data_IF_999015044549
#
_entry.id   IF_999015044549
#
_cell.length_a   1.000
_cell.length_b   1.000
_cell.length_c   1.000
_cell.angle_alpha   90.00
_cell.angle_beta   90.00
_cell.angle_gamma   90.00
#
_symmetry.space_group_name_H-M   'P 1'
#
loop_
_entity.id
_entity.type
_entity.pdbx_description
1 polymer ?
#
# COMPACT_ATOMS: atom_id res chain seq x y z
N UNK A 1 -13.32 -29.87 -42.03
CA UNK A 1 -12.76 -29.30 -41.35
C UNK A 1 -14.15 -29.08 -40.41
N UNK A 2 -14.38 -29.96 -39.22
CA UNK A 2 -15.55 -29.99 -38.60
C UNK A 2 -15.11 -28.84 -37.24
N UNK A 3 -16.28 -27.86 -37.29
CA UNK A 3 -16.39 -26.55 -36.21
C UNK A 3 -16.83 -27.36 -35.03
N UNK A 4 -15.84 -27.67 -33.90
CA UNK A 4 -15.98 -28.09 -32.67
C UNK A 4 -17.33 -27.17 -32.12
N UNK A 5 -18.38 -27.44 -31.81
CA UNK A 5 -19.33 -26.50 -30.93
C UNK A 5 -18.42 -26.39 -29.86
N UNK A 6 -18.61 -24.58 -29.10
CA UNK A 6 -18.30 -24.29 -27.73
C UNK A 6 -19.20 -25.26 -26.66
N UNK A 7 -18.91 -25.94 -25.72
CA UNK A 7 -18.93 -26.72 -25.15
C UNK A 7 -20.75 -25.16 -24.94
N UNK A 8 -21.82 -25.44 -25.00
CA UNK A 8 -22.91 -24.83 -24.22
C UNK A 8 -22.84 -24.90 -23.03
N UNK A 9 -22.47 -24.18 -21.61
CA UNK A 9 -22.40 -24.58 -20.08
C UNK A 9 -23.89 -24.70 -19.94
N UNK A 10 -24.67 -25.69 -19.45
CA UNK A 10 -25.86 -25.55 -18.43
C UNK A 10 -26.23 -24.53 -17.85
N UNK A 11 -27.66 -24.16 -18.41
CA UNK A 11 -28.00 -22.92 -17.64
C UNK A 11 -28.19 -22.89 -15.69
N UNK A 12 -28.04 -21.77 -15.15
CA UNK A 12 -27.47 -22.01 -13.95
C UNK A 12 -28.46 -21.83 -13.56
N UNK A 13 -28.98 -23.61 -12.66
CA UNK A 13 -30.00 -23.81 -11.73
C UNK A 13 -29.91 -23.21 -10.19
N UNK A 14 -30.75 -22.22 -9.55
CA UNK A 14 -30.29 -21.76 -8.58
C UNK A 14 -31.35 -22.72 -7.29
N UNK A 15 -31.67 -24.03 -7.89
CA UNK A 15 -32.64 -24.44 -7.36
C UNK A 15 -31.90 -25.94 -7.18
N UNK A 16 -30.24 -26.05 -8.00
CA UNK A 16 -29.42 -27.24 -7.72
C UNK A 16 -28.32 -26.18 -6.77
N UNK A 17 -28.24 -27.14 -5.84
CA UNK A 17 -26.84 -26.59 -4.81
C UNK A 17 -25.41 -27.09 -5.56
N UNK A 18 -25.18 -27.74 -5.98
CA UNK A 18 -24.01 -28.26 -7.41
C UNK A 18 -23.56 -26.75 -7.92
N UNK A 19 -24.63 -26.09 -8.62
CA UNK A 19 -24.51 -24.62 -9.40
C UNK A 19 -23.73 -23.50 -7.80
N UNK A 20 -24.09 -24.15 -6.62
CA UNK A 20 -23.73 -23.04 -5.91
C UNK A 20 -22.89 -23.55 -5.24
N UNK A 21 -22.11 -24.84 -4.94
CA UNK A 21 -20.83 -25.29 -4.69
C UNK A 21 -19.75 -24.68 -5.88
N UNK A 22 -20.51 -24.91 -6.93
CA UNK A 22 -19.15 -24.42 -8.28
C UNK A 22 -18.63 -22.96 -8.13
N UNK A 23 -19.85 -22.19 -6.94
CA UNK A 23 -19.70 -20.57 -6.95
C UNK A 23 -19.03 -20.49 -5.68
N UNK A 24 -18.27 -21.43 -5.00
CA UNK A 24 -17.49 -21.10 -3.89
C UNK A 24 -18.60 -21.82 -2.42
N UNK A 25 -19.14 -21.68 -2.82
CA UNK A 25 -20.46 -21.94 -1.28
C UNK A 25 -20.10 -22.80 -0.71
N UNK A 26 -20.06 -23.31 0.71
CA UNK A 26 -20.09 -24.26 1.25
C UNK A 26 -21.44 -24.89 1.21
N UNK A 27 -21.09 -27.08 1.32
CA UNK A 27 -22.26 -27.39 1.43
C UNK A 27 -23.55 -27.36 1.89
N UNK A 28 -23.16 -26.83 3.25
CA UNK A 28 -24.62 -26.05 3.78
C UNK A 28 -25.37 -24.93 3.28
N UNK A 29 -24.46 -23.78 2.88
CA UNK A 29 -24.71 -22.50 2.23
C UNK A 29 -25.58 -22.96 0.96
N UNK A 30 -24.82 -23.89 0.35
CA UNK A 30 -25.18 -24.23 -1.37
C UNK A 30 -26.63 -24.79 -0.81
N UNK A 31 -26.95 -25.70 -0.09
CA UNK A 31 -28.04 -26.33 0.06
C UNK A 31 -29.19 -25.70 0.72
N UNK A 32 -28.88 -24.66 1.55
CA UNK A 32 -30.22 -23.78 1.81
C UNK A 32 -30.39 -22.60 0.72
N UNK A 33 -29.17 -22.03 0.43
CA UNK A 33 -30.08 -21.23 -0.70
C UNK A 33 -30.97 -21.84 -2.20
N UNK A 34 -30.27 -23.39 -2.42
CA UNK A 34 -31.24 -24.34 -3.55
C UNK A 34 -32.59 -24.42 -2.74
N UNK A 35 -32.35 -24.41 -1.83
CA UNK A 35 -33.49 -24.92 -1.14
C UNK A 35 -35.05 -23.77 -1.04
N UNK A 36 -34.51 -22.77 -0.53
CA UNK A 36 -35.41 -21.37 -0.99
C UNK A 36 -35.55 -21.07 -1.69
N UNK A 37 -35.01 -21.65 -3.35
CA UNK A 37 -35.13 -21.40 -4.53
C UNK A 37 -36.54 -22.46 -5.02
N UNK A 38 -35.81 -23.64 -4.32
CA UNK A 38 -37.31 -24.57 -4.24
C UNK A 38 -38.46 -24.54 -4.19
N UNK A 39 -38.62 -23.86 -2.91
CA UNK A 39 -39.83 -23.58 -1.66
C UNK A 39 -40.65 -22.54 -2.53
N UNK A 40 -39.97 -20.99 -3.28
CA UNK A 40 -40.53 -20.36 -3.73
C UNK A 40 -39.62 -20.36 -5.21
N UNK A 41 -40.14 -21.06 -6.05
CA UNK A 41 -39.41 -20.81 -7.50
C UNK A 41 -40.16 -19.74 -8.27
N UNK A 42 -39.57 -18.81 -9.12
CA UNK A 42 -40.44 -18.25 -10.21
C UNK A 42 -41.64 -19.07 -11.29
N UNK A 43 -42.71 -18.02 -10.73
CA UNK A 43 -43.92 -18.12 -11.82
C UNK A 43 -43.50 -18.24 -13.35
N UNK A 44 -44.48 -18.95 -13.95
CA UNK A 44 -44.42 -18.34 -15.18
C UNK A 44 -44.89 -17.01 -15.54
N UNK A 45 -44.16 -16.89 -16.83
CA UNK A 45 -44.57 -15.30 -17.39
C UNK A 45 -45.92 -15.07 -17.19
N UNK A 46 -47.21 -15.65 -17.67
CA UNK A 46 -48.45 -15.76 -17.64
C UNK A 46 -48.96 -15.14 -16.23
N UNK A 47 -48.53 -15.62 -15.86
CA UNK A 47 -49.06 -15.73 -13.90
C UNK A 47 -49.15 -14.32 -14.03
N UNK A 48 -50.41 -14.07 -12.78
CA UNK A 48 -50.58 -12.42 -12.85
C UNK A 48 -49.61 -11.71 -12.01
N UNK A 49 -49.31 -10.59 -12.44
CA UNK A 49 -48.07 -9.84 -12.09
C UNK A 49 -47.90 -9.64 -10.35
N UNK A 50 -49.32 -9.50 -9.51
CA UNK A 50 -49.30 -9.77 -8.55
C UNK A 50 -48.72 -10.79 -7.40
N UNK A 51 -49.09 -11.71 -8.03
CA UNK A 51 -48.50 -13.33 -7.67
C UNK A 51 -47.28 -13.17 -8.05
N UNK A 52 -46.75 -13.17 -9.40
CA UNK A 52 -44.72 -13.10 -9.15
C UNK A 52 -44.54 -12.47 -8.93
N UNK A 53 -44.84 -10.90 -7.69
CA UNK A 53 -44.55 -10.04 -7.01
C UNK A 53 -44.46 -10.90 -5.79
N UNK A 54 -45.65 -11.48 -5.40
CA UNK A 54 -46.15 -12.02 -3.84
C UNK A 54 -44.99 -13.08 -4.28
N UNK A 55 -44.48 -13.80 -4.80
CA UNK A 55 -43.90 -15.49 -5.01
C UNK A 55 -42.68 -14.95 -4.42
N UNK A 56 -41.51 -13.72 -5.55
CA UNK A 56 -40.13 -12.94 -5.39
C UNK A 56 -40.46 -12.14 -3.65
N UNK A 57 -41.10 -12.05 -2.93
CA UNK A 57 -41.03 -11.69 -1.98
C UNK A 57 -40.87 -12.35 -0.83
N UNK A 58 -41.41 -13.74 -1.10
CA UNK A 58 -42.04 -14.80 -0.20
C UNK A 58 -40.12 -15.24 -0.20
N UNK A 59 -39.62 -15.78 -1.47
CA UNK A 59 -38.36 -15.81 -1.53
C UNK A 59 -37.23 -14.70 -1.03
N UNK A 60 -37.44 -13.18 -0.98
CA UNK A 60 -36.75 -12.51 -0.24
C UNK A 60 -36.19 -13.16 0.91
N UNK A 61 -37.48 -13.28 1.70
CA UNK A 61 -37.81 -13.18 3.14
C UNK A 61 -36.81 -14.63 3.45
N UNK A 62 -37.41 -15.55 2.78
CA UNK A 62 -36.67 -16.73 2.85
C UNK A 62 -35.22 -16.63 3.10
N UNK A 63 -34.50 -16.40 1.78
CA UNK A 63 -33.03 -16.39 1.27
C UNK A 63 -32.36 -15.25 2.47
N UNK A 64 -33.26 -14.24 2.85
CA UNK A 64 -32.43 -12.98 3.87
C UNK A 64 -31.93 -13.85 4.77
N UNK A 65 -32.87 -15.03 6.30
CA UNK A 65 -32.49 -15.56 6.69
C UNK A 65 -31.46 -16.49 6.81
N UNK A 66 -31.32 -17.10 5.29
CA UNK A 66 -29.90 -17.85 4.08
C UNK A 66 -28.90 -16.74 4.67
N UNK A 67 -29.18 -15.56 4.14
CA UNK A 67 -27.39 -14.89 3.64
C UNK A 67 -27.44 -14.15 5.11
N UNK A 68 -28.56 -13.79 5.96
CA UNK A 68 -27.80 -13.42 7.12
C UNK A 68 -26.87 -14.23 7.89
N UNK A 69 -27.38 -15.63 8.05
CA UNK A 69 -26.56 -16.91 8.65
C UNK A 69 -25.20 -16.52 7.93
N UNK A 70 -25.54 -16.20 6.36
CA UNK A 70 -23.41 -16.66 6.01
C UNK A 70 -22.55 -15.20 6.11
N UNK A 71 -23.43 -14.12 6.42
CA UNK A 71 -22.56 -13.19 6.51
C UNK A 71 -22.13 -12.64 8.10
N UNK A 72 -23.19 -13.42 9.18
CA UNK A 72 -22.59 -13.64 10.41
C UNK A 72 -21.40 -14.59 10.67
N UNK A 73 -21.65 -16.27 9.62
CA UNK A 73 -20.26 -16.95 9.46
C UNK A 73 -18.99 -16.34 9.05
N UNK A 74 -19.29 -15.55 7.76
CA UNK A 74 -18.10 -14.80 7.22
C UNK A 74 -17.47 -13.72 8.07
N UNK A 75 -17.91 -13.25 8.74
CA UNK A 75 -17.83 -12.26 10.36
C UNK A 75 -17.19 -13.38 10.66
N UNK A 76 -17.30 -14.09 11.63
CA UNK A 76 -16.99 -14.79 13.05
C UNK A 76 -15.55 -15.62 12.24
N UNK A 77 -15.32 -15.88 11.21
CA UNK A 77 -14.50 -16.49 10.73
C UNK A 77 -13.07 -14.83 10.49
N UNK A 78 -13.45 -14.29 9.70
CA UNK A 78 -12.81 -13.05 9.55
C UNK A 78 -12.21 -12.92 11.34
N UNK A 79 -12.92 -12.59 12.20
CA UNK A 79 -12.92 -12.17 13.29
C UNK A 79 -11.86 -13.20 14.27
N UNK A 80 -11.78 -14.41 13.82
CA UNK A 80 -10.81 -15.69 14.21
C UNK A 80 -9.73 -15.20 13.87
N UNK A 81 -9.50 -14.99 12.28
CA UNK A 81 -8.58 -15.09 11.31
C UNK A 81 -7.33 -14.36 12.16
N UNK A 82 -8.50 -12.83 12.22
CA UNK A 82 -7.80 -11.56 12.90
C UNK A 82 -6.78 -11.95 14.30
N UNK A 83 -7.73 -12.38 15.12
CA UNK A 83 -6.59 -13.09 16.42
C UNK A 83 -5.76 -13.71 16.35
N UNK A 84 -6.19 -14.86 15.46
CA UNK A 84 -5.12 -15.47 15.49
C UNK A 84 -3.72 -14.90 14.56
N UNK A 85 -3.97 -14.07 13.42
CA UNK A 85 -2.95 -13.11 13.12
C UNK A 85 -2.40 -12.62 14.62
N UNK A 86 -2.86 -11.49 15.09
CA UNK A 86 -2.54 -10.78 16.50
C UNK A 86 -1.75 -11.89 16.98
N UNK A 87 -2.24 -12.90 17.42
CA UNK A 87 -1.94 -13.90 18.69
C UNK A 87 -0.48 -14.40 18.05
N UNK A 88 -0.36 -14.90 16.97
CA UNK A 88 0.77 -15.03 16.25
C UNK A 88 1.67 -13.64 16.17
N UNK A 89 1.70 -12.66 15.70
CA UNK A 89 2.51 -11.64 15.91
C UNK A 89 3.27 -11.28 17.27
N UNK A 90 2.50 -11.56 18.29
CA UNK A 90 2.80 -11.67 19.95
C UNK A 90 3.87 -12.54 19.83
N UNK A 91 3.25 -14.09 19.81
CA UNK A 91 4.45 -14.80 20.06
C UNK A 91 5.75 -14.86 19.42
N UNK A 92 5.69 -14.22 18.41
CA UNK A 92 6.77 -13.93 17.43
C UNK A 92 7.30 -12.62 17.97
N UNK A 93 7.07 -12.20 19.05
CA UNK A 93 7.92 -11.30 19.24
C UNK A 93 8.14 -9.83 18.64
N UNK A 94 6.44 -10.04 17.73
CA UNK A 94 6.09 -8.68 16.34
C UNK A 94 5.13 -7.89 17.09
N UNK A 95 4.44 -8.11 17.75
CA UNK A 95 3.17 -7.78 18.72
C UNK A 95 3.47 -6.20 19.41
N UNK A 96 3.30 -5.48 19.54
CA UNK A 96 3.08 -4.23 20.46
C UNK A 96 2.27 -4.16 21.99
N UNK A 97 2.13 -3.49 22.56
CA UNK A 97 1.85 -3.20 23.98
C UNK A 97 0.11 -3.57 23.30
N UNK A 98 -0.54 -2.74 22.45
CA UNK A 98 -1.56 -2.85 21.93
C UNK A 98 -1.93 -3.81 21.65
N UNK A 99 -1.00 -4.66 20.84
CA UNK A 99 -1.51 -6.09 19.97
C UNK A 99 -1.92 -7.07 21.75
N UNK A 100 -0.97 -6.84 22.55
CA UNK A 100 -1.15 -7.60 24.14
C UNK A 100 -2.39 -7.26 24.42
N UNK A 101 -2.54 -5.68 24.74
CA UNK A 101 -4.02 -5.47 25.28
C UNK A 101 -5.23 -5.81 24.53
N UNK A 102 -5.25 -6.09 22.77
CA UNK A 102 -5.74 -6.53 22.15
C UNK A 102 -6.71 -7.95 22.36
N UNK A 103 -5.73 -8.89 22.51
CA UNK A 103 -5.61 -10.16 23.70
C UNK A 103 -6.53 -10.30 24.44
N UNK A 104 -5.79 -9.13 25.14
CA UNK A 104 -7.14 -9.60 26.53
C UNK A 104 -8.22 -8.97 26.55
N UNK A 105 -8.35 -7.74 25.71
CA UNK A 105 -9.96 -7.64 25.34
C UNK A 105 -10.91 -8.63 24.41
N UNK A 106 -9.87 -9.08 23.61
CA UNK A 106 -10.66 -11.05 23.61
C UNK A 106 -11.24 -11.88 24.57
N UNK A 107 -9.90 -11.82 25.70
CA UNK A 107 -10.61 -12.78 26.64
C UNK A 107 -12.21 -12.34 27.40
N UNK A 108 -11.89 -10.82 27.74
CA UNK A 108 -13.15 -10.32 28.30
C UNK A 108 -14.28 -9.86 27.26
N UNK A 109 -14.26 -9.75 25.64
CA UNK A 109 -15.13 -9.54 24.66
C UNK A 109 -15.70 -10.99 24.06
N UNK A 110 -14.75 -12.31 24.39
CA UNK A 110 -14.82 -13.19 22.96
C UNK A 110 -14.53 -12.48 21.84
N UNK A 111 -14.77 -13.80 20.64
CA UNK A 111 -14.50 -12.91 19.16
C UNK A 111 -15.02 -11.81 18.78
N UNK A 112 -15.29 -11.01 19.52
CA UNK A 112 -15.85 -9.53 19.01
C UNK A 112 -14.61 -8.58 18.69
N UNK A 113 -14.47 -9.01 17.39
CA UNK A 113 -13.05 -8.47 16.93
C UNK A 113 -13.09 -6.67 17.22
N UNK A 114 -14.21 -5.71 17.07
CA UNK A 114 -14.65 -4.33 17.48
C UNK A 114 -14.23 -4.07 18.90
N UNK A 115 -15.05 -4.96 19.82
CA UNK A 115 -15.01 -4.78 21.02
C UNK A 115 -13.48 -4.80 21.63
N UNK A 116 -12.69 -5.69 21.62
CA UNK A 116 -11.54 -6.15 21.22
C UNK A 116 -10.52 -5.29 21.11
N UNK A 117 -10.74 -4.37 19.79
CA UNK A 117 -10.45 -2.93 19.28
C UNK A 117 -10.34 -2.00 20.31
N UNK A 118 -11.53 -1.47 20.53
CA UNK A 118 -12.17 -0.59 21.34
C UNK A 118 -11.48 -0.44 22.70
N UNK A 119 -11.14 -1.73 23.52
CA UNK A 119 -10.76 -1.69 24.73
C UNK A 119 -9.15 -1.51 24.23
N UNK A 120 -8.58 -2.26 23.74
CA UNK A 120 -6.79 -2.06 23.53
C UNK A 120 -7.07 -0.68 22.87
N UNK A 121 -7.68 0.02 22.24
CA UNK A 121 -7.58 1.51 21.75
C UNK A 121 -7.79 2.36 23.18
N UNK A 122 -8.40 2.10 24.34
CA UNK A 122 -8.44 2.64 26.05
C UNK A 122 -7.60 2.74 26.22
N UNK A 123 -7.56 1.20 26.46
CA UNK A 123 -5.76 0.89 27.15
C UNK A 123 -4.44 1.43 26.62
N UNK A 124 -4.36 1.81 25.24
CA UNK A 124 -3.15 2.45 24.96
C UNK A 124 -3.10 3.65 25.54
N UNK A 125 -4.78 4.67 24.94
CA UNK A 125 -4.36 5.92 25.48
C UNK A 125 -4.54 6.09 26.45
N UNK A 126 -4.82 5.21 27.74
CA UNK A 126 -4.31 5.46 29.49
C UNK A 126 -2.69 5.17 29.77
N UNK A 127 -1.95 3.99 28.61
CA UNK A 127 -0.83 3.75 28.79
C UNK A 127 0.26 4.95 28.09
N UNK A 128 -0.12 5.58 26.84
CA UNK A 128 0.88 6.33 26.36
C UNK A 128 0.40 8.21 26.86
N UNK A 129 -0.93 8.42 27.81
CA UNK A 129 -0.65 9.29 28.27
C UNK A 129 -2.00 10.42 28.16
N UNK A 130 -2.33 9.55 26.61
CA UNK A 130 -3.78 10.89 26.07
C UNK A 130 -4.74 10.93 26.71
N UNK A 131 -5.41 11.88 26.43
CA UNK A 131 -6.73 12.32 27.14
C UNK A 131 -7.74 11.41 26.50
N UNK A 132 -8.74 10.47 27.23
CA UNK A 132 -10.22 9.77 27.02
C UNK A 132 -10.85 10.55 26.37
N UNK A 133 -10.78 9.86 25.24
CA UNK A 133 -11.64 10.06 24.13
C UNK A 133 -12.24 9.36 22.97
N UNK A 134 -13.41 8.99 23.07
CA UNK A 134 -13.79 8.11 21.71
C UNK A 134 -13.49 7.80 20.03
N UNK A 135 -13.14 6.61 20.12
CA UNK A 135 -12.40 6.80 18.51
C UNK A 135 -13.96 6.52 17.69
N UNK A 136 -15.12 7.81 17.66
CA UNK A 136 -16.40 6.89 17.35
C UNK A 136 -16.74 7.10 15.58
N UNK A 137 -15.71 7.72 15.27
CA UNK A 137 -15.35 7.97 13.44
C UNK A 137 -14.92 6.68 12.93
N UNK A 138 -14.88 5.44 13.31
CA UNK A 138 -14.70 4.21 12.84
C UNK A 138 -15.88 3.25 12.30
N UNK A 139 -16.61 3.00 11.39
CA UNK A 139 -17.65 2.24 10.66
C UNK A 139 -17.21 0.70 12.10
N UNK A 140 -18.51 0.61 12.64
CA UNK A 140 -18.86 -1.22 13.13
C UNK A 140 -20.20 -1.53 13.04
N UNK A 141 -20.66 -2.39 13.05
CA UNK A 141 -21.89 -2.94 13.23
C UNK A 141 -22.63 -3.15 14.71
N UNK A 142 -21.19 -2.98 15.69
CA UNK A 142 -21.79 -3.45 17.12
C UNK A 142 -22.13 -1.41 17.69
N UNK A 143 -23.40 -1.96 18.19
CA UNK A 143 -24.29 -0.60 19.31
C UNK A 143 -22.72 0.34 20.16
N UNK A 144 -22.75 1.41 19.52
CA UNK A 144 -21.85 2.85 20.34
C UNK A 144 -22.17 2.33 21.86
N UNK A 145 -22.92 1.96 22.34
CA UNK A 145 -22.60 2.06 23.67
C UNK A 145 -21.75 0.91 24.41
N UNK A 146 -22.14 -0.43 23.39
CA UNK A 146 -21.09 -1.58 23.82
C UNK A 146 -19.15 -1.13 23.79
N UNK A 147 -19.23 -0.23 22.29
CA UNK A 147 -18.15 0.20 21.64
C UNK A 147 -17.37 1.14 23.27
N UNK A 148 -18.27 1.76 23.78
CA UNK A 148 -17.49 2.41 24.90
C UNK A 148 -17.54 2.53 26.13
N UNK A 149 -18.11 1.53 26.25
CA UNK A 149 -18.03 0.61 27.36
C UNK A 149 -17.10 -0.16 27.65
N UNK A 150 -16.17 -0.99 25.84
CA UNK A 150 -15.18 -1.56 26.07
C UNK A 150 -14.35 -0.23 26.06
N UNK A 151 -14.61 0.45 25.64
CA UNK A 151 -13.04 1.49 25.52
C UNK A 151 -13.02 2.17 26.90
N UNK A 152 -14.38 2.72 27.71
CA UNK A 152 -14.13 3.13 29.21
C UNK A 152 -13.48 1.58 29.87
N UNK A 153 -13.59 0.81 29.88
CA UNK A 153 -12.74 -0.35 30.39
C UNK A 153 -11.59 -0.86 30.31
N UNK A 154 -10.92 -0.83 29.17
CA UNK A 154 -9.54 -0.79 28.58
C UNK A 154 -8.72 0.67 29.15
N UNK A 155 -9.36 1.79 28.96
CA UNK A 155 -8.69 2.71 29.44
C UNK A 155 -8.54 2.80 30.64
N UNK A 156 -9.57 2.30 31.43
CA UNK A 156 -9.24 1.80 33.15
C UNK A 156 -8.49 0.91 33.63
N UNK A 157 -8.38 0.00 32.81
CA UNK A 157 -7.54 -1.17 33.25
C UNK A 157 -6.05 -0.51 32.67
N UNK A 158 -5.92 0.09 31.34
CA UNK A 158 -4.23 1.18 31.44
C UNK A 158 -4.11 1.86 32.08
N UNK A 159 -4.79 2.18 33.35
CA UNK A 159 -4.57 2.75 34.62
C UNK A 159 -4.80 4.28 34.10
N UNK A 160 -5.93 4.62 33.42
CA UNK A 160 -6.56 5.90 33.49
C UNK A 160 -7.94 6.00 34.54
N UNK A 161 -8.18 7.26 35.09
CA UNK A 161 -9.03 7.71 35.73
C UNK A 161 -9.77 8.26 35.31
N UNK A 162 -11.04 8.39 34.83
CA UNK A 162 -11.69 9.25 34.14
C UNK A 162 -12.46 10.51 35.21
N UNK A 163 -12.01 10.19 36.62
CA UNK A 163 -12.96 11.34 37.51
C UNK A 163 -11.82 12.29 38.15
N UNK A 164 -10.61 11.95 37.54
CA UNK A 164 -9.47 13.08 37.98
C UNK A 164 -9.10 13.71 36.83
N UNK A 165 -9.34 15.11 37.05
CA UNK A 165 -8.88 16.10 36.18
C UNK A 165 -7.46 16.49 35.23
N UNK A 166 -6.54 16.12 35.95
CA UNK A 166 -5.24 15.95 36.08
C UNK A 166 -4.40 14.41 35.55
N UNK A 167 -5.13 13.08 35.54
CA UNK A 167 -5.01 11.92 34.98
C UNK A 167 -4.53 11.89 33.80
N UNK A 168 -5.00 12.73 32.52
CA UNK A 168 -3.99 12.86 31.70
C UNK A 168 -3.01 13.60 31.80
N UNK A 169 -2.76 14.54 32.34
CA UNK A 169 -1.29 15.31 32.38
C UNK A 169 -0.46 14.56 32.84
N UNK A 170 -0.71 13.82 34.41
CA UNK A 170 0.57 12.64 34.85
C UNK A 170 0.54 11.17 34.22
N UNK A 171 -0.26 10.75 33.66
CA UNK A 171 -0.03 9.62 32.66
C UNK A 171 0.80 10.14 31.57
N UNK A 172 1.01 11.48 31.22
CA UNK A 172 1.27 11.73 29.97
C UNK A 172 3.32 11.75 30.63
N UNK A 173 3.53 12.64 32.08
CA UNK A 173 4.32 12.45 32.57
C UNK A 173 5.02 10.73 32.83
N UNK A 174 4.36 9.99 33.17
CA UNK A 174 4.48 8.78 33.77
C UNK A 174 4.73 7.99 32.41
N UNK A 175 4.41 8.36 30.87
CA UNK A 175 4.61 7.55 29.57
C UNK A 175 6.12 8.15 29.17
N UNK A 176 5.91 9.70 29.31
CA UNK A 176 7.61 10.00 29.14
C UNK A 176 8.77 9.77 29.94
N UNK A 177 8.32 9.64 31.15
CA UNK A 177 9.44 8.87 32.18
C UNK A 177 9.51 7.51 31.52
N UNK A 178 8.28 6.65 31.46
CA UNK A 178 9.17 5.60 30.81
C UNK A 178 9.42 5.45 29.41
N UNK A 179 9.81 6.44 28.25
CA UNK A 179 10.37 6.49 27.33
C UNK A 179 12.13 6.88 27.70
N UNK A 180 12.11 7.75 28.54
CA UNK A 180 13.49 8.02 29.51
C UNK A 180 14.02 7.02 29.98
N UNK A 181 13.41 6.13 30.70
CA UNK A 181 13.90 5.40 31.49
C UNK A 181 13.96 3.50 30.74
N UNK A 182 13.72 3.33 29.59
CA UNK A 182 13.87 2.80 28.94
C UNK A 182 15.21 3.12 28.51
N UNK A 183 16.07 2.06 28.32
CA UNK A 183 17.30 1.96 27.64
C UNK A 183 16.65 2.56 25.80
N UNK A 184 17.57 3.76 25.74
CA UNK A 184 17.18 3.83 24.28
C UNK A 184 17.13 2.79 23.23
N UNK A 185 15.87 2.55 22.89
CA UNK A 185 14.97 1.46 22.08
C UNK A 185 16.05 0.77 21.29
N UNK A 186 16.68 -0.25 21.68
CA UNK A 186 18.38 -0.55 21.23
C UNK A 186 18.05 -0.10 19.55
N UNK A 187 18.90 1.06 19.17
CA UNK A 187 19.04 0.77 17.53
C UNK A 187 19.48 -0.61 17.25
N UNK A 188 18.82 -1.55 16.86
CA UNK A 188 19.12 -2.61 16.05
C UNK A 188 20.42 -2.22 15.57
N UNK A 189 21.63 -2.18 15.93
CA UNK A 189 22.85 -2.43 15.44
C UNK A 189 22.58 -3.80 15.41
N UNK A 190 22.20 -4.09 14.09
CA UNK A 190 22.07 -5.30 13.20
C UNK A 190 23.41 -5.39 12.74
N UNK A 191 23.92 -5.92 13.35
CA UNK A 191 25.31 -6.56 12.79
C UNK A 191 25.17 -7.75 11.95
N UNK A 192 24.70 -7.15 10.98
CA UNK A 192 24.24 -7.68 9.94
C UNK A 192 23.11 -6.89 8.73
N UNK A 193 23.66 -6.93 7.32
CA UNK A 193 22.55 -6.33 6.65
C UNK A 193 21.52 -6.78 6.53
N UNK A 194 20.74 -5.42 6.64
CA UNK A 194 18.82 -5.60 7.04
C UNK A 194 18.70 -6.65 5.92
N UNK A 195 17.92 -7.39 6.37
CA UNK A 195 16.79 -8.56 4.93
C UNK A 195 15.96 -7.56 4.07
N UNK A 196 16.15 -8.06 2.99
CA UNK A 196 14.89 -7.56 2.19
C UNK A 196 13.56 -7.59 2.64
N UNK A 197 13.13 -8.06 3.10
CA UNK A 197 11.64 -8.29 4.18
C UNK A 197 11.62 -7.38 4.67
N UNK A 198 12.48 -6.70 5.63
CA UNK A 198 12.56 -5.49 6.69
C UNK A 198 12.51 -4.53 6.02
N UNK A 199 13.10 -4.00 4.49
CA UNK A 199 12.99 -2.78 3.68
C UNK A 199 11.56 -2.18 3.78
N UNK A 200 11.75 -0.64 3.94
CA UNK A 200 10.74 -0.29 3.96
C UNK A 200 9.95 0.05 2.58
N UNK A 201 8.64 0.59 2.13
CA UNK A 201 8.35 0.85 1.24
C UNK A 201 8.83 2.06 0.54
N UNK A 202 8.46 2.16 -0.77
CA UNK A 202 9.15 3.71 -1.22
C UNK A 202 8.49 4.83 -0.61
N UNK A 203 9.43 5.59 -0.86
CA UNK A 203 8.96 7.04 -0.48
C UNK A 203 9.78 8.40 -1.51
N UNK A 204 9.51 9.45 -1.17
CA UNK A 204 9.75 10.58 -1.68
C UNK A 204 11.03 11.19 -1.11
N UNK A 205 11.14 10.39 0.14
CA UNK A 205 12.95 11.26 0.88
C UNK A 205 14.20 10.59 0.30
N UNK A 206 14.74 9.82 -0.21
CA UNK A 206 15.61 9.72 -0.73
C UNK A 206 16.03 10.23 -2.03
N UNK A 207 17.03 10.38 -1.96
CA UNK A 207 17.84 11.30 -3.06
C UNK A 207 17.57 10.56 -4.91
N UNK A 208 17.37 11.21 -5.41
CA UNK A 208 17.28 10.83 -6.94
C UNK A 208 18.38 10.00 -7.34
N UNK A 209 18.43 9.10 -8.02
CA UNK A 209 19.56 8.00 -8.43
C UNK A 209 19.67 7.94 -9.98
N UNK A 210 20.96 8.12 -10.42
CA UNK A 210 21.05 7.78 -11.85
C UNK A 210 20.49 6.02 -11.77
N UNK A 211 19.73 5.70 -13.42
CA UNK A 211 19.49 4.83 -13.74
C UNK A 211 20.43 3.76 -13.92
N UNK A 212 21.74 3.90 -14.27
CA UNK A 212 23.40 2.82 -14.29
C UNK A 212 23.16 2.56 -13.05
N UNK A 213 22.89 3.61 -11.68
CA UNK A 213 22.95 3.10 -9.93
C UNK A 213 21.74 2.39 -9.79
N UNK A 214 20.86 2.05 -10.36
CA UNK A 214 19.35 1.05 -9.58
C UNK A 214 19.29 0.14 -10.02
N UNK A 215 19.30 -1.00 -9.14
CA UNK A 215 18.70 -2.16 -9.26
C UNK A 215 17.06 -2.67 -9.06
N UNK A 216 16.98 -3.41 -9.74
CA UNK A 216 15.40 -4.19 -9.39
C UNK A 216 15.32 -5.27 -9.58
N UNK A 217 14.40 -5.76 -8.67
CA UNK A 217 14.41 -7.69 -8.93
C UNK A 217 12.52 -7.50 -8.22
N UNK A 218 12.33 -8.38 -9.63
CA UNK A 218 11.09 -8.64 -10.32
C UNK A 218 10.66 -10.25 -9.72
N UNK A 219 8.89 -10.26 -9.46
CA UNK A 219 8.81 -11.39 -9.53
C UNK A 219 8.57 -11.74 -10.64
N UNK A 220 8.66 -12.98 -11.89
CA UNK A 220 8.31 -13.44 -12.90
C UNK A 220 6.56 -13.38 -13.04
N UNK A 221 5.46 -13.07 -11.46
CA UNK A 221 4.12 -12.86 -11.49
C UNK A 221 3.63 -11.29 -11.64
N UNK A 222 5.10 -10.71 -11.61
CA UNK A 222 4.48 -8.89 -11.75
C UNK A 222 4.71 -8.54 -12.92
N UNK A 223 4.90 -9.65 -14.19
CA UNK A 223 5.32 -9.34 -15.80
C UNK A 223 4.27 -10.07 -16.66
N UNK A 224 3.86 -9.36 -17.61
CA UNK A 224 2.46 -9.97 -18.79
C UNK A 224 1.70 -9.51 -17.97
N UNK A 225 0.28 -9.98 -19.04
CA UNK A 225 -0.99 -9.17 -18.69
C UNK A 225 -1.45 -8.63 -18.98
N UNK A 226 -2.05 -7.33 -18.18
CA UNK A 226 -2.73 -5.98 -18.31
C UNK A 226 -1.41 -5.08 -18.02
N UNK A 227 -1.27 -3.97 -19.14
CA UNK A 227 0.13 -3.33 -19.37
C UNK A 227 -0.46 -2.25 -17.62
N UNK A 228 -1.89 -2.05 -17.44
CA UNK A 228 -1.60 -1.31 -16.33
C UNK A 228 -0.68 -2.24 -15.10
N UNK A 229 -0.69 -3.54 -14.78
CA UNK A 229 -0.25 -4.00 -14.31
C UNK A 229 1.38 -4.79 -14.26
N UNK A 230 1.67 -4.83 -15.14
CA UNK A 230 3.15 -5.46 -15.87
C UNK A 230 3.79 -4.40 -15.59
N UNK A 231 4.88 -4.76 -14.56
CA UNK A 231 5.95 -4.10 -14.07
C UNK A 231 7.32 -3.58 -14.63
N UNK A 232 7.72 -4.86 -15.69
CA UNK A 232 8.92 -4.74 -16.46
C UNK A 232 8.30 -3.50 -17.78
N UNK A 233 7.42 -3.41 -18.31
CA UNK A 233 6.39 -2.29 -19.37
C UNK A 233 6.55 -1.23 -17.95
N UNK A 234 6.07 -1.47 -17.37
CA UNK A 234 5.98 0.07 -16.34
C UNK A 234 7.52 1.18 -16.55
N UNK A 235 8.42 0.14 -16.09
CA UNK A 235 9.62 0.46 -15.62
C UNK A 235 10.90 0.90 -17.52
N UNK A 236 10.51 -0.04 -18.17
CA UNK A 236 10.76 0.75 -19.61
C UNK A 236 10.24 1.09 -20.15
N UNK A 237 8.89 1.88 -19.81
CA UNK A 237 8.32 3.34 -20.45
C UNK A 237 8.78 5.08 -19.33
N UNK A 238 9.59 4.18 -18.82
CA UNK A 238 10.70 5.13 -18.28
C UNK A 238 11.86 5.67 -19.11
N UNK A 239 12.11 6.74 -19.89
CA UNK A 239 13.68 7.38 -19.76
C UNK A 239 14.59 7.16 -19.19
N UNK A 240 15.41 6.59 -19.62
CA UNK A 240 16.82 6.31 -19.11
C UNK A 240 17.02 5.08 -18.61
N UNK A 241 15.57 4.26 -18.71
CA UNK A 241 15.51 2.59 -18.12
C UNK A 241 16.58 1.64 -18.41
N UNK A 242 16.60 1.58 -19.24
CA UNK A 242 17.53 0.72 -20.24
C UNK A 242 18.78 0.50 -19.67
N UNK A 243 19.30 1.67 -18.86
CA UNK A 243 20.61 1.64 -17.75
C UNK A 243 20.46 0.88 -16.61
N UNK A 244 19.48 0.56 -16.29
CA UNK A 244 18.78 0.28 -14.89
C UNK A 244 19.41 -1.21 -14.95
N UNK A 245 20.18 -1.86 -14.19
CA UNK A 245 19.56 -3.47 -13.37
C UNK A 245 18.37 -4.14 -13.28
N UNK A 246 18.05 -4.75 -13.79
CA UNK A 246 16.28 -5.17 -14.22
C UNK A 246 16.41 -6.89 -14.08
N UNK A 247 16.36 -7.43 -12.72
CA UNK A 247 16.65 -8.83 -12.74
C UNK A 247 15.13 -9.06 -12.04
N UNK A 248 15.09 -10.62 -12.34
CA UNK A 248 13.46 -11.26 -12.36
C UNK A 248 13.99 -12.78 -11.79
N UNK A 249 12.95 -12.35 -10.98
CA UNK A 249 13.05 -14.36 -10.40
C UNK A 249 11.78 -14.94 -10.73
N UNK A 250 12.12 -16.35 -11.95
CA UNK A 250 11.48 -17.36 -11.94
C UNK A 250 11.53 -18.21 -11.67
N UNK A 251 10.62 -19.60 -12.04
CA UNK A 251 10.85 -20.55 -11.34
C UNK A 251 11.72 -21.41 -11.62
N UNK A 252 12.95 -20.60 -12.75
CA UNK A 252 14.36 -21.85 -12.81
C UNK A 252 14.87 -20.60 -11.88
N UNK A 253 14.69 -19.96 -11.14
CA UNK A 253 15.80 -19.29 -10.52
C UNK A 253 16.26 -17.44 -11.40
N UNK A 254 17.00 -17.05 -10.98
CA UNK A 254 16.93 -15.59 -11.05
C UNK A 254 17.89 -15.54 -12.40
N UNK A 255 17.21 -14.40 -13.22
CA UNK A 255 17.44 -13.78 -14.69
C UNK A 255 17.97 -12.65 -15.41
N UNK A 256 18.50 -12.47 -15.95
CA UNK A 256 18.64 -10.19 -16.37
C UNK A 256 17.17 -10.87 -17.32
N UNK A 257 16.09 -9.38 -16.88
CA UNK A 257 15.00 -9.25 -18.31
C UNK A 257 15.47 -9.59 -19.62
N UNK A 258 16.48 -8.77 -20.12
CA UNK A 258 16.70 -9.29 -21.93
C UNK A 258 16.57 -10.52 -22.14
N UNK A 259 16.85 -11.52 -21.08
CA UNK A 259 16.99 -12.71 -21.21
C UNK A 259 15.52 -13.67 -20.68
N UNK A 260 14.54 -13.10 -20.46
CA UNK A 260 13.38 -13.97 -19.97
C UNK A 260 12.85 -15.39 -20.55
N UNK A 261 13.33 -15.37 -22.08
CA UNK A 261 12.76 -16.04 -22.98
C UNK A 261 13.44 -17.45 -23.28
N UNK A 262 14.72 -17.47 -22.67
CA UNK A 262 16.00 -18.67 -22.65
C UNK A 262 15.87 -19.51 -21.73
N UNK A 263 14.89 -19.55 -20.54
CA UNK A 263 15.73 -20.61 -19.45
C UNK A 263 14.87 -21.71 -19.51
N UNK A 264 16.10 -22.71 -19.28
CA UNK A 264 15.93 -24.54 -19.32
C UNK A 264 15.54 -24.28 -17.34
N UNK A 265 13.88 -24.71 -17.31
CA UNK A 265 14.02 -25.33 -15.77
C UNK A 265 15.05 -25.99 -15.08
N UNK A 266 15.63 -25.30 -14.02
CA UNK A 266 16.19 -25.84 -12.75
C UNK A 266 15.87 -25.64 -11.80
N UNK A 267 15.94 -27.11 -11.08
CA UNK A 267 15.47 -27.17 -9.71
C UNK A 267 16.68 -26.40 -8.73
N UNK A 268 17.04 -24.97 -8.51
CA UNK A 268 17.86 -24.33 -7.93
C UNK A 268 17.95 -24.62 -6.47
N UNK A 269 18.89 -24.85 -5.89
CA UNK A 269 19.12 -24.65 -4.65
C UNK A 269 19.38 -23.40 -4.32
N UNK A 270 19.82 -23.08 -2.97
CA UNK A 270 20.22 -21.73 -1.90
C UNK A 270 21.52 -21.28 -2.79
N UNK A 271 21.91 -22.14 -3.13
CA UNK A 271 23.39 -21.80 -3.27
C UNK A 271 23.74 -21.25 -5.29
N UNK A 272 23.11 -21.66 -6.04
CA UNK A 272 22.66 -21.56 -7.25
C UNK A 272 22.10 -20.74 -7.42
N UNK A 273 21.10 -20.42 -6.25
CA UNK A 273 20.17 -19.15 -6.40
C UNK A 273 21.69 -17.54 -6.43
N UNK A 274 22.07 -18.19 -5.32
CA UNK A 274 22.98 -16.80 -4.39
C UNK A 274 24.23 -16.55 -5.76
N UNK A 275 24.76 -18.17 -6.39
CA UNK A 275 25.57 -17.19 -7.50
C UNK A 275 25.18 -16.58 -8.85
N UNK A 276 23.33 -17.13 -9.10
CA UNK A 276 23.05 -16.46 -9.94
C UNK A 276 23.00 -15.38 -9.71
N UNK A 277 22.53 -14.50 -9.04
CA UNK A 277 22.04 -13.37 -8.45
C UNK A 277 23.18 -12.27 -8.06
N UNK A 278 23.82 -12.88 -7.13
CA UNK A 278 25.52 -12.56 -7.69
C UNK A 278 26.24 -12.38 -9.01
N UNK A 279 26.15 -13.14 -9.93
CA UNK A 279 26.66 -12.94 -11.52
C UNK A 279 25.62 -11.78 -12.14
N UNK A 280 24.71 -11.42 -11.66
CA UNK A 280 23.34 -10.72 -12.22
C UNK A 280 23.89 -9.36 -12.01
N UNK A 281 23.84 -9.14 -10.75
CA UNK A 281 23.96 -7.99 -10.05
C UNK A 281 25.97 -7.14 -10.81
N UNK A 282 26.74 -8.50 -10.37
CA UNK A 282 28.35 -7.93 -10.62
C UNK A 282 28.98 -6.80 -10.00
N UNK A 283 30.09 -7.12 -9.68
CA UNK A 283 30.92 -5.88 -9.06
C UNK A 283 30.71 -4.21 -9.61
N UNK A 284 29.05 -4.08 -9.99
CA UNK A 284 28.71 -2.47 -10.27
C UNK A 284 28.33 -1.98 -9.19
N UNK A 285 28.65 -0.46 -8.90
CA UNK A 285 28.02 0.65 -7.77
C UNK A 285 26.49 0.88 -7.83
N UNK A 286 25.88 0.21 -6.78
CA UNK A 286 24.52 0.87 -6.83
C UNK A 286 24.03 1.93 -5.65
N UNK A 287 23.27 2.80 -5.66
CA UNK A 287 22.79 3.71 -4.60
C UNK A 287 21.41 3.42 -4.63
N UNK A 288 20.33 2.53 -5.09
CA UNK A 288 18.82 2.68 -5.04
C UNK A 288 18.56 1.09 -5.48
N UNK A 289 18.10 0.01 -4.85
CA UNK A 289 17.33 -1.05 -4.79
C UNK A 289 16.19 -1.03 -4.37
N UNK A 290 15.48 -1.78 -5.65
CA UNK A 290 13.97 -1.95 -5.31
C UNK A 290 14.06 -3.60 -5.05
N UNK A 291 12.89 -4.35 -4.21
CA UNK A 291 12.72 -5.55 -4.29
C UNK A 291 11.19 -5.19 -4.71
N UNK A 292 10.35 -6.60 -5.29
CA UNK A 292 8.64 -6.50 -5.41
C UNK A 292 8.32 -7.68 -5.07
N UNK A 293 9.19 -8.54 -4.92
CA UNK A 293 9.32 -10.14 -4.51
C UNK A 293 7.90 -9.84 -3.49
N UNK A 294 7.28 -10.89 -3.09
CA UNK A 294 6.04 -11.26 -1.87
C UNK A 294 5.71 -12.26 -1.50
N UNK A 295 5.68 -12.87 -0.10
CA UNK A 295 5.73 -14.32 0.33
C UNK A 295 7.10 -15.04 0.20
N UNK A 296 6.66 -16.29 -0.17
CA UNK A 296 7.70 -17.34 -0.64
C UNK A 296 9.01 -16.89 -1.11
N UNK A 297 8.90 -16.36 -2.20
CA UNK A 297 9.84 -15.31 -2.81
C UNK A 297 10.46 -14.41 -2.45
N UNK A 298 10.17 -14.03 -1.34
CA UNK A 298 10.33 -13.01 -1.09
C UNK A 298 11.49 -13.59 0.45
N UNK A 299 10.98 -14.69 1.04
CA UNK A 299 11.65 -15.45 2.12
C UNK A 299 13.06 -15.84 1.42
N UNK A 300 12.52 -16.47 0.29
CA UNK A 300 13.86 -16.84 -0.85
C UNK A 300 15.22 -16.00 -0.79
N UNK A 301 14.80 -15.14 -1.12
CA UNK A 301 15.81 -13.85 -1.14
C UNK A 301 16.52 -13.27 0.50
N UNK A 302 15.76 -12.92 1.34
CA UNK A 302 16.03 -13.40 2.49
C UNK A 302 17.33 -14.32 2.91
N UNK A 303 16.91 -15.55 2.96
CA UNK A 303 17.81 -16.47 2.88
C UNK A 303 19.08 -16.12 2.03
N UNK A 304 19.49 -15.44 1.07
CA UNK A 304 20.08 -15.22 0.05
C UNK A 304 20.63 -13.95 -0.19
N UNK A 305 19.93 -12.68 1.14
CA UNK A 305 20.24 -11.71 1.01
C UNK A 305 21.67 -11.34 0.61
N UNK A 306 22.60 -11.73 1.10
CA UNK A 306 24.15 -11.79 0.76
C UNK A 306 24.28 -10.92 -0.54
N UNK A 307 23.73 -11.64 -1.21
CA UNK A 307 24.02 -12.18 -3.15
C UNK A 307 23.54 -10.00 -3.42
N UNK A 308 22.72 -9.36 -2.62
CA UNK A 308 22.13 -8.18 -3.12
C UNK A 308 23.86 -7.08 -3.04
N UNK A 309 23.74 -5.95 -3.44
CA UNK A 309 24.36 -4.40 -2.86
C UNK A 309 24.19 -4.12 -1.85
N UNK A 310 24.88 -3.77 -0.58
CA UNK A 310 24.71 -3.14 0.38
C UNK A 310 24.48 -1.41 -0.41
N UNK A 311 23.08 -0.64 -0.37
CA UNK A 311 23.38 0.90 -1.26
C UNK A 311 22.73 1.77 -0.11
N UNK A 312 22.62 2.75 -0.33
CA UNK A 312 22.61 3.91 0.47
C UNK A 312 20.64 3.97 0.32
N UNK A 313 19.88 3.60 -0.45
CA UNK A 313 18.69 3.52 -0.32
C UNK A 313 18.39 1.96 -0.72
N UNK A 314 17.42 1.23 -0.05
CA UNK A 314 17.06 -0.13 -0.19
C UNK A 314 15.34 0.12 0.55
N UNK A 315 14.98 -0.34 -1.03
CA UNK A 315 13.40 -0.31 -0.75
C UNK A 315 12.47 -1.53 -1.12
N UNK A 316 11.28 -1.91 -0.66
CA UNK A 316 10.45 -3.15 -1.00
C UNK A 316 9.36 -2.61 -1.19
N UNK A 317 8.35 -3.33 -2.23
CA UNK A 317 7.06 -3.22 -2.68
C UNK A 317 6.21 -3.88 -1.63
N UNK A 318 5.27 -3.73 -0.78
CA UNK A 318 4.55 -4.23 -0.06
C UNK A 318 2.87 -3.97 0.02
N UNK A 319 2.14 -4.90 0.72
CA UNK A 319 0.67 -5.02 0.97
C UNK A 319 0.12 -5.28 -0.74
N UNK A 320 -1.28 -4.69 -1.16
CA UNK A 320 -1.99 -4.89 -1.71
C UNK A 320 -1.32 -4.67 -3.50
N UNK A 321 -1.63 -5.43 -4.32
CA UNK A 321 -1.08 -5.16 -5.80
C UNK A 321 -1.19 -3.72 -6.09
N UNK A 322 -2.55 -3.28 -5.87
CA UNK A 322 -2.66 -1.63 -6.24
C UNK A 322 -1.58 -0.58 -5.41
N UNK A 323 -1.58 -1.00 -3.97
CA UNK A 323 -0.32 -0.43 -3.40
C UNK A 323 1.15 -0.30 -3.82
N UNK A 324 1.27 -1.38 -4.07
CA UNK A 324 2.82 -1.97 -5.01
C UNK A 324 3.13 -1.21 -6.33
N UNK A 325 1.93 -1.34 -7.29
CA UNK A 325 1.82 -0.05 -8.31
C UNK A 325 2.59 1.01 -7.92
N UNK A 326 1.45 1.67 -6.95
CA UNK A 326 2.09 3.01 -6.44
C UNK A 326 3.42 3.13 -5.79
N UNK A 327 3.75 2.16 -5.13
CA UNK A 327 5.65 1.81 -4.44
C UNK A 327 6.24 2.34 -5.64
N UNK A 328 5.77 0.96 -6.66
CA UNK A 328 6.76 1.49 -7.81
C UNK A 328 6.98 2.70 -8.77
N UNK A 329 6.02 3.58 -8.93
CA UNK A 329 5.69 4.66 -9.59
C UNK A 329 6.51 5.89 -8.60
N UNK A 330 6.42 5.29 -7.33
CA UNK A 330 6.94 6.69 -6.47
C UNK A 330 8.47 6.32 -6.46
N UNK A 331 9.03 5.13 -6.84
CA UNK A 331 10.79 4.65 -6.92
C UNK A 331 11.39 5.18 -8.42
N UNK A 332 10.30 5.07 -9.43
CA UNK A 332 10.71 5.26 -10.74
C UNK A 332 10.55 6.75 -10.84
N UNK A 333 10.13 7.51 -10.24
CA UNK A 333 10.13 9.11 -10.45
C UNK A 333 11.37 9.37 -9.63
N UNK A 334 11.81 8.73 -9.38
CA UNK A 334 13.52 9.14 -8.73
C UNK A 334 14.17 8.47 -9.61
N UNK A 335 13.91 8.06 -10.68
CA UNK A 335 15.27 7.96 -11.68
C UNK A 335 15.78 9.10 -12.68
N UNK A 336 16.65 9.19 -12.39
CA UNK A 336 17.56 10.30 -12.78
C UNK A 336 18.62 10.03 -14.51
N UNK A 337 18.58 10.69 -15.24
CA UNK A 337 19.42 10.38 -16.61
C UNK A 337 20.59 10.97 -16.20
N UNK A 338 21.83 10.51 -16.64
CA UNK A 338 22.91 11.39 -16.25
C UNK A 338 23.29 12.78 -16.79
N UNK A 339 22.74 13.08 -17.11
CA UNK A 339 22.67 14.60 -17.38
C UNK A 339 21.86 15.60 -16.87
N UNK A 340 20.93 14.81 -16.18
CA UNK A 340 19.47 15.59 -15.47
C UNK A 340 20.44 16.32 -13.99
N UNK A 341 19.39 17.06 -13.06
CA UNK A 341 19.75 17.34 -11.62
C UNK A 341 18.62 17.28 -10.88
N UNK A 342 18.64 16.53 -9.92
CA UNK A 342 17.70 16.87 -9.06
C UNK A 342 17.37 16.56 -7.57
N UNK A 343 16.59 17.54 -7.11
CA UNK A 343 17.07 17.79 -5.79
C UNK A 343 16.52 16.17 -5.23
N UNK A 344 16.89 16.13 -3.82
CA UNK A 344 16.56 15.23 -2.81
C UNK A 344 15.27 16.20 -1.44
N UNK A 345 14.65 15.38 -1.37
CA UNK A 345 14.27 15.85 0.22
C UNK A 345 12.48 15.46 -0.33
N UNK A 346 11.31 15.96 0.66
CA UNK A 346 10.04 14.94 0.93
C UNK A 346 9.36 16.47 0.21
N UNK A 347 8.86 15.87 -1.07
CA UNK A 347 7.55 16.95 -1.23
C UNK A 347 5.77 17.01 -0.31
N UNK A 348 5.83 18.18 0.36
CA UNK A 348 4.65 18.12 1.27
C UNK A 348 3.11 18.26 0.07
N UNK A 349 2.29 17.78 -0.35
CA UNK A 349 1.32 17.52 -1.40
C UNK A 349 0.51 18.14 -0.42
N UNK A 350 -0.77 19.01 -1.49
CA UNK A 350 -1.92 19.82 -0.77
C UNK A 350 -2.54 20.38 -1.74
N UNK A 351 -3.82 20.18 -1.04
CA UNK A 351 -5.12 20.23 -2.20
C UNK A 351 -5.41 21.69 -1.69
N UNK A 352 -5.20 22.85 -3.03
CA UNK A 352 -5.74 23.69 -2.87
C UNK A 352 -7.06 24.10 -3.45
N UNK A 353 -8.06 25.32 -2.85
CA UNK A 353 -9.35 25.70 -3.74
C UNK A 353 -9.31 25.50 -4.88
N UNK A 354 -8.08 26.02 -5.75
CA UNK A 354 -7.70 26.09 -7.29
C UNK A 354 -7.55 24.50 -7.92
N UNK A 355 -6.71 23.38 -6.77
CA UNK A 355 -5.97 22.21 -7.42
C UNK A 355 -4.67 21.67 -6.73
N UNK A 356 -4.60 20.64 -7.51
CA UNK A 356 -3.06 20.04 -6.56
C UNK A 356 -1.94 21.15 -6.73
N UNK A 357 -1.50 20.88 -5.58
CA UNK A 357 -0.05 21.77 -4.74
C UNK A 357 1.15 20.14 -4.28
N UNK A 358 2.13 21.19 -4.62
CA UNK A 358 3.24 20.19 -4.23
C UNK A 358 4.49 21.83 -3.58
N UNK A 359 4.66 21.37 -2.48
CA UNK A 359 5.78 21.99 -2.12
C UNK A 359 7.02 21.15 -1.77
N UNK A 360 8.68 21.54 -2.43
CA UNK A 360 9.49 21.56 -2.00
C UNK A 360 10.51 22.10 -1.49
N UNK A 361 10.97 23.16 -0.64
CA UNK A 361 12.05 23.69 -0.23
C UNK A 361 11.27 25.06 -0.24
N UNK A 362 11.95 25.86 -1.24
CA UNK A 362 10.86 27.73 -1.06
C UNK A 362 10.09 27.49 -2.36
N UNK A 363 10.36 25.99 -3.19
CA UNK A 363 9.62 25.87 -4.21
C UNK A 363 7.86 25.80 -4.31
N UNK A 364 6.90 26.18 -4.82
CA UNK A 364 5.75 25.54 -5.03
C UNK A 364 5.17 25.56 -6.12
N UNK A 365 4.72 24.32 -6.49
CA UNK A 365 4.25 24.16 -7.75
C UNK A 365 2.77 23.46 -7.88
N UNK A 366 1.61 24.28 -8.44
CA UNK A 366 0.53 24.56 -8.21
C UNK A 366 -0.39 23.92 -10.09
N UNK A 367 -1.02 23.26 -9.82
CA UNK A 367 -1.51 23.05 -11.24
C UNK A 367 -3.06 24.65 -11.48
N UNK A 368 -3.18 25.67 -12.62
CA UNK A 368 -3.27 26.74 -12.35
C UNK A 368 -4.58 26.48 -13.04
N UNK A 369 -5.32 25.11 -14.03
CA UNK A 369 -6.05 25.21 -14.68
C UNK A 369 -5.76 24.68 -16.03
N UNK A 370 -6.99 24.67 -17.25
CA UNK A 370 -6.12 24.59 -18.65
C UNK A 370 -5.44 25.47 -19.03
N UNK A 371 -4.55 24.74 -19.95
CA UNK A 371 -3.32 25.45 -20.35
C UNK A 371 -4.33 25.85 -21.93
N UNK A 372 -3.65 27.21 -22.54
CA UNK A 372 -4.08 28.28 -23.66
C UNK A 372 -4.44 27.72 -24.60
N UNK A 373 -3.54 26.37 -25.40
CA UNK A 373 -4.34 25.40 -26.16
C UNK A 373 -5.24 23.61 -25.79
N UNK A 374 -4.22 23.31 -25.11
CA UNK A 374 -4.93 22.04 -24.87
C UNK A 374 -4.12 21.38 -23.83
N UNK A 375 -4.66 20.40 -22.65
CA UNK A 375 -3.78 20.25 -21.55
C UNK A 375 -3.65 21.35 -20.32
N UNK A 376 -2.96 20.41 -19.54
CA UNK A 376 -3.07 21.39 -17.88
C UNK A 376 -2.09 22.45 -17.72
N UNK A 377 -2.19 23.35 -17.31
CA UNK A 377 -1.01 23.76 -16.76
C UNK A 377 -0.53 24.06 -15.55
N UNK A 378 1.17 23.90 -14.97
CA UNK A 378 1.36 23.90 -14.03
C UNK A 378 2.32 24.97 -13.82
N UNK A 379 2.14 25.81 -12.52
CA UNK A 379 3.16 27.57 -12.56
C UNK A 379 4.02 27.24 -11.35
N UNK A 380 4.94 27.08 -11.00
CA UNK A 380 6.05 27.44 -10.01
C UNK A 380 6.16 28.66 -9.48
N UNK A 381 6.45 28.41 -8.08
CA UNK A 381 6.58 30.01 -7.53
C UNK A 381 7.52 29.65 -6.40
N UNK A 382 8.03 30.87 -6.02
CA UNK A 382 8.90 30.95 -4.65
C UNK A 382 7.73 32.32 -3.94
N UNK A 383 7.19 31.94 -2.66
CA UNK A 383 6.39 32.66 -2.39
C UNK A 383 5.38 33.12 -3.04
N UNK A 384 4.96 33.90 -3.76
CA UNK A 384 3.90 34.78 -4.42
C UNK A 384 4.10 34.92 -5.78
N UNK A 385 5.58 34.96 -5.74
CA UNK A 385 6.15 34.81 -6.84
C UNK A 385 6.20 34.57 -8.18
N UNK A 386 6.34 34.17 -9.27
CA UNK A 386 6.39 33.22 -9.97
C UNK A 386 8.56 32.91 -10.23
N UNK A 387 8.60 31.43 -10.39
CA UNK A 387 10.04 31.21 -10.20
C UNK A 387 10.90 31.64 -11.40
N UNK A 388 10.93 32.66 -11.22
CA UNK A 388 11.80 33.31 -12.65
C UNK A 388 13.50 33.31 -12.67
N UNK A 389 14.23 32.90 -13.20
CA UNK A 389 15.41 33.27 -13.33
C UNK A 389 16.47 31.83 -13.05
N UNK A 390 16.32 30.79 -12.76
CA UNK A 390 16.42 29.80 -12.69
C UNK A 390 17.24 28.63 -13.95
N UNK A 391 18.19 28.45 -13.37
CA UNK A 391 18.86 27.28 -14.59
C UNK A 391 18.80 26.04 -14.36
N UNK A 392 18.97 25.34 -15.57
CA UNK A 392 19.59 23.57 -14.85
C UNK A 392 21.50 23.75 -15.19
N UNK A 393 21.70 22.90 -14.04
CA UNK A 393 23.03 22.59 -13.93
C UNK A 393 24.04 22.84 -15.93
N UNK A 394 23.50 22.82 -16.95
CA UNK A 394 23.91 23.15 -17.71
C UNK A 394 23.57 24.48 -18.61
N UNK A 395 22.73 25.51 -17.85
CA UNK A 395 22.97 26.99 -18.14
C UNK A 395 21.55 26.89 -18.92
N UNK A 396 20.59 25.99 -19.43
CA UNK A 396 19.47 25.71 -19.97
C UNK A 396 18.64 26.57 -18.66
N UNK A 397 17.61 27.80 -19.17
CA UNK A 397 17.03 27.88 -18.41
C UNK A 397 15.60 27.53 -18.18
N UNK A 398 15.13 27.57 -16.89
CA UNK A 398 14.22 26.23 -16.61
C UNK A 398 12.61 27.62 -17.22
N UNK A 399 11.63 26.88 -17.26
CA UNK A 399 10.43 27.29 -17.71
C UNK A 399 9.63 27.06 -16.29
N UNK A 400 9.08 28.41 -15.72
CA UNK A 400 8.11 28.25 -14.53
C UNK A 400 6.60 27.73 -14.75
N UNK A 401 6.24 27.72 -15.90
CA UNK A 401 5.09 27.01 -16.72
C UNK A 401 5.39 26.01 -17.18
N UNK A 402 4.60 24.93 -17.13
CA UNK A 402 4.92 23.16 -17.65
C UNK A 402 3.39 23.32 -18.01
N UNK A 403 3.51 22.82 -19.35
CA UNK A 403 2.01 22.32 -19.66
C UNK A 403 1.45 20.44 -19.92
N UNK A 404 0.62 19.99 -19.19
CA UNK A 404 0.68 18.53 -19.22
C UNK A 404 -0.79 18.21 -19.90
N UNK A 405 -0.73 16.94 -20.56
CA UNK A 405 -1.40 16.30 -21.24
C UNK A 405 -3.18 16.22 -20.98
N UNK A 406 -2.97 15.52 -19.93
CA UNK A 406 -4.03 14.83 -18.77
C UNK A 406 -3.88 15.20 -17.36
N UNK A 407 -4.70 15.17 -16.45
CA UNK A 407 -5.10 15.60 -14.79
C UNK A 407 -3.87 14.23 -14.36
N UNK A 408 -4.19 13.33 -15.28
CA UNK A 408 -3.59 12.12 -14.39
C UNK A 408 -1.75 12.12 -14.83
N UNK A 409 -1.30 12.92 -14.96
CA UNK A 409 -0.09 13.22 -15.32
C UNK A 409 0.30 14.72 -14.40
N UNK A 410 -0.65 15.32 -13.86
CA UNK A 410 -0.42 16.55 -12.90
C UNK A 410 0.44 15.96 -11.98
N UNK A 411 0.27 14.97 -11.21
CA UNK A 411 1.07 14.58 -10.22
C UNK A 411 2.28 14.38 -9.91
N UNK A 412 2.88 13.70 -11.12
CA UNK A 412 4.21 13.15 -11.75
C UNK A 412 5.15 14.40 -11.96
N UNK A 413 4.11 14.79 -12.73
CA UNK A 413 4.61 16.27 -13.77
C UNK A 413 5.55 17.03 -12.49
N UNK A 414 4.03 17.69 -11.28
CA UNK A 414 4.49 18.77 -10.17
C UNK A 414 6.03 17.89 -9.98
N UNK A 415 5.91 17.11 -9.50
CA UNK A 415 7.10 16.67 -8.52
C UNK A 415 8.59 16.46 -9.65
N UNK A 416 8.66 15.80 -10.48
CA UNK A 416 9.75 16.45 -11.69
C UNK A 416 9.89 17.92 -11.97
N UNK A 417 8.81 18.61 -12.27
CA UNK A 417 9.21 19.90 -11.94
C UNK A 417 9.58 20.51 -10.30
N UNK A 418 9.54 20.55 -9.42
CA UNK A 418 9.70 20.88 -8.43
C UNK A 418 11.19 20.04 -7.94
N UNK A 419 11.55 19.04 -8.35
CA UNK A 419 12.76 18.54 -8.06
C UNK A 419 13.95 19.16 -8.99
N UNK A 420 13.26 19.49 -10.50
CA UNK A 420 14.32 20.29 -11.18
C UNK A 420 14.77 21.71 -10.80
N UNK A 421 13.45 22.58 -10.24
CA UNK A 421 13.66 23.57 -9.81
C UNK A 421 14.61 23.48 -8.24
N UNK A 422 14.17 23.02 -7.51
CA UNK A 422 15.14 22.79 -6.36
C UNK A 422 16.85 22.45 -6.57
N UNK A 423 17.24 21.82 -7.45
CA UNK A 423 17.84 21.84 -8.17
C UNK A 423 19.22 22.47 -9.19
N UNK A 424 18.37 23.49 -9.37
CA UNK A 424 18.74 24.66 -10.15
C UNK A 424 19.34 25.82 -9.99
N UNK A 425 20.43 26.00 -10.16
CA UNK A 425 21.12 27.41 -10.01
C UNK A 425 20.62 28.65 -10.44
N UNK A 426 20.56 29.36 -9.61
CA UNK A 426 20.11 30.76 -9.87
C UNK A 426 21.21 31.66 -10.57
N UNK A 427 20.23 31.76 -11.56
CA UNK A 427 20.84 32.61 -12.79
C UNK A 427 20.90 34.43 -11.94
N UNK A 428 22.14 34.78 -11.90
CA UNK A 428 22.48 36.12 -11.36
C UNK A 428 21.40 37.12 -11.99
N UNK A 429 20.35 37.74 -11.54
CA UNK A 429 20.13 38.77 -11.39
C UNK A 429 20.18 39.15 -9.21
N UNK A 430 21.73 39.06 -9.14
CA UNK A 430 21.98 39.96 -8.11
C UNK A 430 22.00 41.49 -8.58
N UNK A 431 20.89 41.83 -8.60
CA UNK A 431 20.66 43.47 -8.63
C UNK A 431 19.53 44.37 -7.75
N UNK A 432 18.33 43.13 -6.70
CA UNK A 432 17.54 43.73 -6.11
C UNK A 432 17.68 43.76 -4.26
N UNK A 433 18.16 42.51 -4.09
CA UNK A 433 18.22 41.95 -2.75
C UNK A 433 19.38 42.88 -1.93
N UNK A 434 20.23 43.86 -2.36
CA UNK A 434 21.17 45.09 -1.85
C UNK A 434 20.57 46.54 -1.38
N UNK A 435 19.20 46.70 -1.76
CA UNK A 435 19.18 48.07 -2.27
C UNK A 435 17.70 48.72 -1.60
N UNK A 436 17.33 47.20 -0.39
CA UNK A 436 16.31 47.56 0.37
C UNK A 436 16.48 48.02 1.34
#
# INVERSE_FOLDING_TARGET
>A
MSAAAQPVEPPFDPADPACWLERGRTPAHADAIARAWRDFPDLPAQAPVEARMARGRERIAAMRVVNDAIAAETRAQREATNFAFTQAQVEQGRGDDRDIALLQGRDDYGYVWDCACRYADGWYAAHAGWPHHYPDGIPSDVPLGERRAAYDRGFTDGGGDRTDLFDAARRAFTADLRRHNLPPAPIATVTGRPLPGSWPKPSDEPRPARWSRRLVVLSANDIGGDPAWDFLDLIHAHPGSEAATIVVLTEGGFVAADRLDSGVHIHADREHLHRQLTGLVGERDYDDVLVTLQGHDLDLLDGIAGALPLTRTMERTRNTRLQQRSHLRIWLARGRCDHETMAAGHIRWGKAITGLTGRLGEFTARHVGPAPHKGHLIRVTTGDLTATGYAAPDGTPLAPEITVSSKAKLRPAIASTLRTFAAATPLMAQAVRRAA
#
